data_IF_641739070623
#
_entry.id   IF_641739070623
#
_cell.length_a   1.000
_cell.length_b   1.000
_cell.length_c   1.000
_cell.angle_alpha   90.00
_cell.angle_beta   90.00
_cell.angle_gamma   90.00
#
_symmetry.space_group_name_H-M   'P 1'
#
loop_
_entity.id
_entity.type
_entity.pdbx_description
1 polymer ?
#
# COMPACT_ATOMS: atom_id res chain seq x y z
N UNK A 1 -12.57 9.72 7.07
CA UNK A 1 -11.44 9.77 7.79
C UNK A 1 -10.77 8.75 8.79
N UNK A 2 -10.02 8.58 9.03
CA UNK A 2 -9.52 7.30 9.86
C UNK A 2 -8.05 8.17 10.89
N UNK A 3 -8.12 8.31 11.87
CA UNK A 3 -7.01 9.12 12.90
C UNK A 3 -6.08 7.49 13.25
N UNK A 4 -5.01 7.31 13.02
CA UNK A 4 -3.81 6.62 13.20
C UNK A 4 -2.83 7.22 13.78
N UNK A 5 -2.13 6.42 14.99
CA UNK A 5 -0.67 7.10 15.96
C UNK A 5 0.24 5.98 15.33
N UNK A 6 1.20 6.93 14.34
CA UNK A 6 2.71 6.48 13.81
C UNK A 6 3.45 6.69 14.71
N UNK A 7 4.95 6.38 14.15
CA UNK A 7 5.66 6.64 14.75
C UNK A 7 6.25 8.02 14.84
N UNK A 8 5.40 9.33 14.29
CA UNK A 8 5.39 10.57 14.87
C UNK A 8 4.30 11.85 15.03
N UNK A 9 3.27 10.49 16.18
CA UNK A 9 2.51 10.82 16.82
C UNK A 9 1.17 10.72 15.96
N UNK A 10 0.45 11.15 16.51
CA UNK A 10 -1.05 10.85 15.81
C UNK A 10 -1.34 12.00 14.35
N UNK A 11 -2.63 11.48 13.65
CA UNK A 11 -2.41 11.75 12.42
C UNK A 11 -3.91 11.24 11.80
N UNK A 12 -4.66 12.68 10.93
CA UNK A 12 -5.84 11.97 9.61
C UNK A 12 -4.76 11.57 8.66
N UNK A 13 -6.10 10.84 8.16
CA UNK A 13 -5.95 10.19 6.78
C UNK A 13 -7.02 9.92 6.55
N UNK A 14 -7.48 10.80 4.96
CA UNK A 14 -7.98 10.54 4.36
C UNK A 14 -8.50 9.39 3.96
N UNK A 15 -9.24 8.35 3.17
CA UNK A 15 -9.52 7.71 2.64
C UNK A 15 -10.95 7.67 1.66
N UNK A 16 -10.56 8.05 0.55
CA UNK A 16 -11.72 8.24 -0.93
C UNK A 16 -12.23 6.89 -1.38
N UNK A 17 -13.46 6.81 -1.85
CA UNK A 17 -13.68 5.50 -3.09
C UNK A 17 -12.91 5.67 -4.18
N UNK A 18 -12.45 4.86 -4.39
CA UNK A 18 -11.72 4.41 -5.52
C UNK A 18 -12.85 4.38 -6.53
N UNK A 19 -12.40 4.95 -8.06
CA UNK A 19 -13.23 4.77 -9.65
C UNK A 19 -13.56 3.48 -9.71
N UNK A 20 -13.53 2.51 -9.50
CA UNK A 20 -13.51 1.15 -9.57
C UNK A 20 -13.45 0.50 -8.72
N UNK A 21 -14.73 -0.27 -8.32
CA UNK A 21 -15.14 -0.92 -7.17
C UNK A 21 -14.06 -2.37 -7.07
N UNK A 22 -13.30 -2.83 -8.39
CA UNK A 22 -12.24 -3.62 -7.96
C UNK A 22 -10.80 -2.89 -7.46
N UNK A 23 -10.89 -1.72 -7.03
CA UNK A 23 -9.73 -1.35 -6.84
C UNK A 23 -9.76 -0.42 -5.43
N UNK A 24 -11.24 -0.01 -5.48
CA UNK A 24 -11.63 0.76 -4.14
C UNK A 24 -11.64 0.15 -2.80
N UNK A 25 -10.70 1.09 -2.25
CA UNK A 25 -10.54 0.54 -0.70
C UNK A 25 -11.52 0.50 0.41
N UNK A 26 -12.37 1.40 -0.11
CA UNK A 26 -13.78 1.56 1.23
C UNK A 26 -14.58 0.38 0.29
N UNK A 27 -14.98 0.17 -0.42
CA UNK A 27 -15.81 -1.24 -1.09
C UNK A 27 -15.06 -2.46 -0.43
N UNK A 28 -13.60 -2.93 -0.94
CA UNK A 28 -12.87 -3.64 -0.13
C UNK A 28 -12.86 -4.12 1.34
N UNK A 29 -13.22 -2.86 2.05
CA UNK A 29 -13.21 -2.74 3.37
C UNK A 29 -14.78 -3.35 3.68
N UNK A 30 -15.58 -2.28 3.20
CA UNK A 30 -17.62 -2.48 3.00
C UNK A 30 -17.54 -4.42 3.23
N UNK A 31 -17.04 -4.57 1.96
CA UNK A 31 -17.29 -6.09 2.27
C UNK A 31 -16.37 -7.11 2.50
N UNK A 32 -15.32 -7.01 3.49
CA UNK A 32 -14.39 -7.57 4.24
C UNK A 32 -15.20 -7.46 5.29
N UNK A 33 -15.61 -6.30 5.67
CA UNK A 33 -16.42 -6.27 7.24
C UNK A 33 -17.51 -7.14 7.14
N UNK A 34 -18.36 -7.09 5.88
CA UNK A 34 -19.58 -7.79 5.56
C UNK A 34 -19.21 -9.51 5.89
N UNK A 35 -18.34 -10.04 5.31
CA UNK A 35 -17.50 -11.40 5.12
C UNK A 35 -17.09 -12.04 6.37
N UNK A 36 -16.41 -11.20 7.00
CA UNK A 36 -15.58 -10.98 8.45
C UNK A 36 -16.31 -11.37 9.66
N UNK A 37 -17.67 -10.73 9.39
CA UNK A 37 -18.64 -10.39 10.55
C UNK A 37 -18.48 -9.41 11.65
N UNK A 38 -17.40 -8.35 10.90
CA UNK A 38 -16.46 -7.11 12.36
C UNK A 38 -17.61 -6.15 12.31
N UNK A 39 -18.31 -6.47 13.73
CA UNK A 39 -19.01 -5.16 14.40
C UNK A 39 -18.15 -4.57 15.28
N UNK A 40 -16.96 -5.13 15.71
CA UNK A 40 -15.84 -4.38 17.05
C UNK A 40 -14.75 -5.21 16.96
N UNK A 41 -13.93 -4.56 17.17
CA UNK A 41 -12.49 -5.20 17.71
C UNK A 41 -11.57 -5.16 16.32
N UNK A 42 -10.49 -5.75 16.18
CA UNK A 42 -9.31 -5.74 14.92
C UNK A 42 -10.01 -5.81 13.72
N UNK A 43 -10.24 -4.78 13.02
CA UNK A 43 -10.52 -4.90 11.26
C UNK A 43 -9.98 -5.71 10.35
N UNK A 44 -8.28 -6.19 10.61
CA UNK A 44 -7.78 -7.07 9.95
C UNK A 44 -7.80 -8.36 11.38
N UNK A 45 -8.52 -9.55 10.75
CA UNK A 45 -8.25 -10.43 11.44
C UNK A 45 -7.68 -11.51 10.75
N UNK A 46 -7.44 -12.45 11.54
CA UNK A 46 -6.26 -14.15 11.14
C UNK A 46 -7.65 -14.88 10.54
N UNK A 47 -7.43 -15.19 9.46
CA UNK A 47 -7.77 -16.16 8.80
C UNK A 47 -7.40 -17.36 8.44
N UNK A 48 -8.10 -18.50 8.74
CA UNK A 48 -7.50 -20.21 8.92
C UNK A 48 -8.32 -20.84 7.94
N UNK A 49 -8.32 -22.49 7.71
CA UNK A 49 -8.79 -23.19 6.97
C UNK A 49 -8.82 -22.66 5.21
N UNK A 50 -8.23 -22.37 5.01
CA UNK A 50 -7.52 -22.26 3.62
C UNK A 50 -8.32 -20.63 2.85
N UNK A 51 -8.31 -19.92 4.18
CA UNK A 51 -9.30 -18.83 3.58
C UNK A 51 -11.08 -18.89 3.88
N UNK A 52 -11.47 -19.85 4.65
CA UNK A 52 -12.74 -20.09 5.06
C UNK A 52 -12.97 -19.26 6.25
N UNK A 53 -12.24 -19.15 7.05
CA UNK A 53 -12.55 -19.55 8.79
C UNK A 53 -12.24 -17.79 9.48
N UNK A 54 -12.53 -16.94 9.77
CA UNK A 54 -11.85 -15.62 10.55
C UNK A 54 -12.06 -15.89 12.20
N UNK A 55 -10.92 -15.91 12.58
CA UNK A 55 -10.74 -15.54 13.95
C UNK A 55 -11.19 -14.37 14.42
N UNK A 56 -11.24 -14.14 15.86
CA UNK A 56 -11.10 -12.96 16.73
C UNK A 56 -9.90 -12.20 16.81
N UNK A 57 -9.11 -12.65 16.72
CA UNK A 57 -7.70 -12.35 17.01
C UNK A 57 -7.32 -11.71 15.76
N UNK A 58 -6.44 -10.71 15.93
CA UNK A 58 -5.90 -9.28 15.08
C UNK A 58 -4.61 -10.47 13.83
N UNK A 59 -4.81 -10.09 12.78
CA UNK A 59 -3.58 -10.68 11.72
C UNK A 59 -2.25 -10.43 11.91
N UNK A 60 -1.59 -11.32 12.03
CA UNK A 60 0.18 -10.88 12.27
C UNK A 60 0.83 -10.38 11.07
N UNK A 61 1.54 -9.00 11.21
CA UNK A 61 1.82 -8.31 10.53
C UNK A 61 2.81 -9.12 9.43
N UNK A 62 3.30 -9.99 9.87
CA UNK A 62 4.22 -10.99 8.68
C UNK A 62 3.50 -11.75 7.95
N UNK A 63 2.13 -11.76 8.14
CA UNK A 63 1.71 -12.34 7.22
C UNK A 63 1.26 -11.56 5.89
N UNK A 64 0.57 -10.31 6.16
CA UNK A 64 0.62 -9.33 5.35
C UNK A 64 1.80 -9.59 4.34
N UNK A 65 3.29 -9.46 4.70
CA UNK A 65 4.03 -9.77 3.67
C UNK A 65 4.19 -10.81 3.17
N UNK A 66 3.53 -12.01 3.60
CA UNK A 66 3.71 -13.03 2.90
C UNK A 66 2.60 -13.43 1.76
N UNK A 67 1.45 -12.41 1.88
CA UNK A 67 0.81 -12.39 1.28
C UNK A 67 0.88 -11.34 0.18
N UNK A 68 1.31 -10.76 0.22
CA UNK A 68 2.20 -9.64 -0.90
C UNK A 68 2.89 -9.89 -1.77
N UNK A 69 3.82 -11.21 -1.25
CA UNK A 69 5.00 -11.71 -1.71
C UNK A 69 4.23 -13.05 -2.70
N UNK A 70 3.28 -13.78 -2.31
CA UNK A 70 2.81 -14.34 -2.97
C UNK A 70 1.72 -13.99 -4.03
N UNK A 71 0.74 -13.08 -3.85
CA UNK A 71 0.35 -12.18 -5.05
C UNK A 71 1.11 -11.98 -5.93
N UNK A 72 2.58 -11.38 -5.37
CA UNK A 72 3.47 -10.78 -6.47
C UNK A 72 3.28 -11.66 -7.60
N UNK A 73 3.91 -13.24 -6.97
CA UNK A 73 4.56 -14.14 -7.78
C UNK A 73 3.60 -14.30 -8.84
N UNK A 74 2.11 -14.81 -8.28
CA UNK A 74 0.98 -15.34 -8.87
C UNK A 74 0.60 -14.77 -9.97
N UNK A 75 0.58 -12.97 -9.58
CA UNK A 75 0.44 -11.74 -10.72
C UNK A 75 1.77 -12.05 -11.60
N UNK A 76 2.69 -12.78 -11.69
CA UNK A 76 4.15 -12.87 -12.92
C UNK A 76 5.00 -10.96 -12.38
N UNK A 77 4.57 -10.69 -11.54
CA UNK A 77 4.87 -9.09 -11.71
C UNK A 77 6.79 -9.56 -11.42
N UNK A 78 7.27 -8.34 -12.39
CA UNK A 78 9.01 -9.04 -12.67
C UNK A 78 9.33 -10.25 -13.07
N UNK A 79 8.41 -11.02 -14.08
CA UNK A 79 8.58 -12.11 -14.63
C UNK A 79 9.71 -12.40 -15.70
N UNK A 80 10.53 -11.22 -15.56
CA UNK A 80 12.24 -11.10 -15.87
C UNK A 80 13.15 -11.85 -15.01
N UNK A 81 13.32 -11.96 -13.60
CA UNK A 81 13.30 -12.62 -12.37
C UNK A 81 13.30 -14.15 -12.11
N UNK A 82 13.83 -14.99 -11.72
CA UNK A 82 13.63 -16.41 -11.29
C UNK A 82 12.52 -15.99 -9.74
N UNK A 83 11.99 -16.87 -9.51
CA UNK A 83 10.61 -16.84 -8.33
C UNK A 83 11.85 -16.76 -6.93
N UNK A 84 12.97 -17.22 -6.63
CA UNK A 84 13.63 -16.57 -5.58
C UNK A 84 14.43 -15.41 -5.21
N UNK A 85 14.62 -14.55 -6.58
CA UNK A 85 15.03 -13.21 -6.47
C UNK A 85 13.89 -12.53 -6.42
N UNK A 86 12.53 -12.80 -7.35
CA UNK A 86 11.21 -11.85 -7.25
C UNK A 86 10.63 -12.17 -5.23
N UNK A 87 10.94 -13.49 -5.11
CA UNK A 87 10.67 -13.23 -3.44
C UNK A 87 11.43 -12.31 -2.45
N UNK A 88 12.26 -12.28 -2.93
CA UNK A 88 13.96 -10.90 -1.94
C UNK A 88 13.20 -9.85 -2.48
N UNK A 89 12.65 -9.31 -3.40
CA UNK A 89 12.31 -7.87 -3.97
C UNK A 89 10.37 -7.75 -3.60
N UNK A 90 9.56 -8.14 -3.00
CA UNK A 90 8.77 -7.66 -2.56
C UNK A 90 8.40 -7.81 -1.03
N UNK A 91 7.97 -7.05 -0.44
CA UNK A 91 7.20 -7.38 1.01
C UNK A 91 6.45 -6.17 1.61
N UNK A 92 6.07 -6.33 2.58
CA UNK A 92 4.57 -5.64 3.10
C UNK A 92 5.01 -3.74 2.85
N UNK A 93 6.30 -3.62 2.73
CA UNK A 93 6.76 -2.63 2.63
C UNK A 93 6.80 -1.60 1.05
N UNK A 94 6.34 -2.82 -0.01
CA UNK A 94 6.41 -2.77 -1.05
C UNK A 94 5.23 -2.46 -1.48
N UNK A 95 4.21 -2.14 -1.07
CA UNK A 95 2.81 -1.74 -0.97
C UNK A 95 2.55 -0.22 -0.82
N UNK A 96 3.43 0.06 0.68
CA UNK A 96 3.56 1.51 0.75
C UNK A 96 4.41 2.68 -0.30
N UNK A 97 5.63 1.84 -0.81
CA UNK A 97 6.71 2.22 -1.87
C UNK A 97 5.72 2.70 -2.81
N UNK A 98 5.01 1.60 -3.84
CA UNK A 98 4.23 1.81 -4.46
C UNK A 98 2.80 2.95 -4.53
N UNK A 99 1.78 3.04 -3.55
CA UNK A 99 1.66 4.12 -3.19
C UNK A 99 2.22 5.60 -3.23
N UNK A 100 3.02 5.50 -2.52
CA UNK A 100 3.83 7.14 -2.57
C UNK A 100 4.77 7.15 -4.20
N UNK A 101 4.90 6.25 -4.67
CA UNK A 101 5.65 6.06 -6.37
C UNK A 101 4.48 6.60 -7.12
N UNK A 102 3.04 6.19 -6.95
CA UNK A 102 1.90 5.89 -7.74
C UNK A 102 1.30 7.51 -7.91
N UNK A 103 1.36 8.38 -7.12
CA UNK A 103 0.53 9.36 -5.73
C UNK A 103 0.76 10.63 -7.25
N UNK A 104 -0.24 10.78 -7.85
CA UNK A 104 -0.05 12.17 -8.85
C UNK A 104 -0.39 13.54 -7.67
N UNK A 105 0.09 13.72 -6.68
CA UNK A 105 -0.03 14.78 -6.06
C UNK A 105 1.17 15.31 -5.32
N UNK A 106 1.07 16.64 -4.88
CA UNK A 106 2.36 17.29 -4.52
C UNK A 106 2.81 16.60 -3.31
N UNK A 107 4.03 16.83 -3.03
CA UNK A 107 4.73 16.22 -2.13
C UNK A 107 4.73 16.40 -0.69
N UNK A 108 4.20 17.34 -0.22
CA UNK A 108 3.20 17.89 0.95
C UNK A 108 2.29 16.41 1.49
N UNK A 109 1.34 16.15 0.19
CA UNK A 109 0.33 15.31 0.83
C UNK A 109 0.36 13.80 0.72
N UNK A 110 1.30 13.60 0.05
CA UNK A 110 2.49 12.23 -0.05
C UNK A 110 3.13 12.19 1.52
N UNK A 111 3.47 12.64 1.95
CA UNK A 111 4.33 13.04 3.38
C UNK A 111 3.29 13.18 4.41
N UNK A 112 2.19 14.05 4.32
CA UNK A 112 0.99 13.84 5.63
C UNK A 112 0.76 12.56 5.38
N UNK A 113 0.21 11.42 4.45
CA UNK A 113 -0.46 10.44 4.02
C UNK A 113 0.48 9.69 4.74
N UNK A 114 1.65 9.51 4.41
CA UNK A 114 2.58 8.27 4.81
C UNK A 114 3.14 8.82 6.41
N UNK A 115 3.16 9.92 6.61
CA UNK A 115 3.71 10.52 8.06
C UNK A 115 5.35 10.15 7.92
N UNK A 116 5.90 10.54 7.01
CA UNK A 116 7.25 10.86 7.00
C UNK A 116 7.76 12.28 8.22
N UNK A 117 8.85 11.94 8.89
CA UNK A 117 9.22 13.00 9.39
C UNK A 117 10.23 14.67 8.61
N UNK A 118 10.37 13.78 7.21
CA UNK A 118 11.02 15.61 6.87
C UNK A 118 10.51 14.70 4.90
N UNK A 119 10.62 15.69 4.18
CA UNK A 119 10.13 15.70 2.51
C UNK A 119 11.21 15.10 2.23
N UNK A 120 12.56 15.21 2.34
CA UNK A 120 13.67 14.20 2.10
C UNK A 120 13.53 12.69 2.03
N UNK A 121 12.63 12.58 2.93
CA UNK A 121 12.18 10.84 2.78
C UNK A 121 10.91 10.64 2.03
N UNK A 122 10.34 11.57 1.93
CA UNK A 122 9.07 11.70 0.52
C UNK A 122 9.69 11.71 -0.76
N UNK A 123 11.00 12.46 -1.21
CA UNK A 123 11.80 12.54 -2.28
C UNK A 123 12.19 11.51 -2.49
N UNK A 124 12.66 10.18 -1.75
CA UNK A 124 13.06 9.33 -2.27
C UNK A 124 12.11 8.18 -3.12
N UNK A 125 10.87 8.32 -3.14
CA UNK A 125 9.63 8.14 -3.61
C UNK A 125 9.59 8.24 -4.94
N UNK A 126 9.71 9.91 -4.80
CA UNK A 126 9.69 11.08 -6.09
C UNK A 126 10.76 10.59 -7.33
N UNK A 127 11.75 10.32 -6.82
CA UNK A 127 12.87 10.45 -8.14
C UNK A 127 13.15 9.28 -9.03
N UNK A 128 12.22 8.35 -8.97
CA UNK A 128 11.89 7.18 -10.46
C UNK A 128 10.88 8.14 -10.93
N UNK A 129 9.71 8.90 -10.90
CA UNK A 129 8.78 9.60 -11.67
C UNK A 129 9.15 10.50 -12.53
N UNK A 130 9.80 11.69 -12.18
CA UNK A 130 10.37 12.65 -12.52
C UNK A 130 11.20 12.60 -13.50
N UNK A 131 11.61 11.32 -13.92
CA UNK A 131 13.32 10.92 -14.91
C UNK A 131 12.34 11.29 -16.61
N UNK A 132 11.35 11.25 -16.69
CA UNK A 132 10.88 11.35 -17.75
C UNK A 132 9.90 12.06 -18.23
N UNK A 133 8.91 12.97 -16.78
CA UNK A 133 8.37 13.91 -16.66
C UNK A 133 8.94 15.31 -16.85
N UNK A 134 9.65 15.47 -15.90
CA UNK A 134 10.57 16.59 -15.77
C UNK A 134 12.56 16.66 -16.12
N UNK A 135 11.83 16.17 -17.94
CA UNK A 135 13.20 15.75 -18.43
C UNK A 135 14.08 17.33 -18.39
N UNK A 136 14.79 17.56 -18.43
CA UNK A 136 15.63 18.65 -18.90
C UNK A 136 15.57 19.02 -20.17
N UNK A 137 16.11 18.38 -21.28
CA UNK A 137 15.25 18.10 -22.62
C UNK A 137 14.16 18.38 -23.09
N UNK A 138 13.19 17.51 -22.42
CA UNK A 138 11.52 18.05 -22.38
C UNK A 138 11.25 19.30 -22.12
N UNK A 139 12.00 20.03 -21.10
CA UNK A 139 11.78 21.53 -20.11
C UNK A 139 12.62 22.64 -21.76
N UNK A 140 13.61 22.13 -22.25
CA UNK A 140 14.12 22.77 -22.92
C UNK A 140 13.77 23.07 -24.22
N UNK A 141 12.53 22.08 -24.44
CA UNK A 141 12.06 22.13 -25.85
C UNK A 141 12.97 21.14 -27.09
N UNK A 142 13.76 19.71 -26.18
CA UNK A 142 14.79 19.25 -27.46
C UNK A 142 14.07 17.47 -26.83
#
# INVERSE_FOLDING_TARGET
>A
LVTLRGKTGWREVEIGRGSSDATCPVVALETWLRLARIAHGPLFRRVTGQGKTVGVDRLNDQEVARLVKRTALAAGVRGDLSEGERGQKFSGHSLRAGLASSAEVDERYVQKQLGHASGEMTRKYQRRRDRFRVNLTKASGL
#
